data_IF_373258786184
#
_entry.id   IF_373258786184
#
_cell.length_a   1.000
_cell.length_b   1.000
_cell.length_c   1.000
_cell.angle_alpha   90.00
_cell.angle_beta   90.00
_cell.angle_gamma   90.00
#
_symmetry.space_group_name_H-M   'P 1'
#
loop_
_entity.id
_entity.type
_entity.pdbx_description
1 polymer ?
#
# COMPACT_ATOMS: atom_id res chain seq x y z
N UNK A 1 -11.86 17.43 -0.16
CA UNK A 1 -12.65 16.12 -0.75
C UNK A 1 -12.31 15.02 0.11
N UNK A 2 -10.84 14.39 -0.47
CA UNK A 2 -10.98 12.91 -0.23
C UNK A 2 -9.95 13.12 1.12
N UNK A 3 -10.15 12.29 1.89
CA UNK A 3 -9.49 11.87 2.64
C UNK A 3 -7.58 11.52 2.77
N UNK A 4 -7.10 12.03 3.93
CA UNK A 4 -5.39 12.04 3.55
C UNK A 4 -5.56 10.28 3.77
N UNK A 5 -6.03 9.78 4.66
CA UNK A 5 -6.04 7.91 4.61
C UNK A 5 -6.14 7.48 2.71
N UNK A 6 -7.35 8.00 2.05
CA UNK A 6 -7.46 7.70 0.98
C UNK A 6 -6.87 8.17 -0.11
N UNK A 7 -6.08 9.02 0.51
CA UNK A 7 -4.98 9.67 -1.06
C UNK A 7 -3.62 8.89 -0.98
N UNK A 8 -3.26 8.60 0.14
CA UNK A 8 -2.17 7.59 0.55
C UNK A 8 -2.58 6.05 -0.25
N UNK A 9 -3.46 5.97 -0.04
CA UNK A 9 -4.03 4.85 -0.71
C UNK A 9 -4.20 4.29 -1.81
N UNK A 10 -4.61 5.39 -3.00
CA UNK A 10 -4.24 5.57 -4.36
C UNK A 10 -2.74 5.87 -4.13
N UNK A 11 -1.82 6.46 -3.78
CA UNK A 11 -0.11 6.79 -3.75
C UNK A 11 0.30 5.33 -3.97
N UNK A 12 -0.36 4.70 -2.73
CA UNK A 12 0.56 3.13 -2.28
C UNK A 12 0.10 2.02 -4.10
N UNK A 13 -1.15 2.39 -5.05
CA UNK A 13 -1.89 1.86 -5.56
C UNK A 13 -0.35 1.63 -6.90
N UNK A 14 -0.50 3.63 -7.21
CA UNK A 14 0.66 3.60 -8.15
C UNK A 14 1.63 3.31 -7.96
N UNK A 15 2.82 3.17 -6.58
CA UNK A 15 3.87 2.72 -5.95
C UNK A 15 3.72 1.16 -6.28
N UNK A 16 3.22 0.76 -6.36
CA UNK A 16 2.93 -0.73 -6.15
C UNK A 16 3.05 -0.81 -8.38
N UNK A 17 1.81 -0.20 -8.50
CA UNK A 17 1.97 -0.61 -10.23
C UNK A 17 3.17 -0.04 -10.97
N UNK A 18 3.84 0.69 -10.58
CA UNK A 18 5.21 0.95 -11.03
C UNK A 18 6.54 0.96 -10.21
N UNK A 19 6.35 -0.39 -9.72
CA UNK A 19 7.20 -0.88 -8.87
C UNK A 19 8.05 -0.30 -8.27
N UNK A 20 7.82 1.17 -7.67
CA UNK A 20 8.80 1.87 -6.71
C UNK A 20 9.13 1.63 -5.67
N UNK A 21 10.11 0.76 -5.23
CA UNK A 21 10.09 0.25 -3.74
C UNK A 21 10.37 1.49 -3.29
N UNK A 22 10.95 2.30 -2.56
CA UNK A 22 11.19 3.74 -2.16
C UNK A 22 9.96 4.03 -1.94
N UNK A 23 9.28 4.43 -3.36
CA UNK A 23 7.60 4.92 -3.00
C UNK A 23 6.58 3.81 -2.21
N UNK A 24 6.97 2.67 -2.48
CA UNK A 24 6.00 1.92 -1.34
C UNK A 24 6.77 2.14 -0.16
N UNK A 25 7.66 1.90 -0.12
CA UNK A 25 8.28 2.58 1.95
C UNK A 25 7.55 3.45 2.40
N UNK A 26 7.72 4.60 1.48
CA UNK A 26 7.31 6.08 1.91
C UNK A 26 5.75 6.25 2.26
N UNK A 27 4.86 5.46 1.64
CA UNK A 27 3.73 4.96 1.15
C UNK A 27 2.92 4.40 2.58
N UNK A 28 3.54 3.32 2.76
CA UNK A 28 3.57 2.11 3.78
C UNK A 28 3.27 2.89 4.93
N UNK A 29 4.58 3.93 5.29
CA UNK A 29 4.59 4.46 6.63
C UNK A 29 3.76 5.70 6.45
N UNK A 30 3.56 6.22 6.20
CA UNK A 30 2.35 7.13 6.00
C UNK A 30 0.84 6.61 6.30
N UNK A 31 0.86 5.85 5.65
CA UNK A 31 -0.60 5.04 6.08
C UNK A 31 -0.53 4.43 7.71
N UNK A 32 0.80 3.79 7.58
CA UNK A 32 0.48 3.57 9.41
C UNK A 32 0.75 4.72 10.42
N UNK A 33 1.47 5.82 10.04
CA UNK A 33 0.89 6.93 10.99
C UNK A 33 -0.85 7.15 10.54
N UNK A 34 -1.59 6.95 10.13
CA UNK A 34 -2.55 7.65 9.87
C UNK A 34 -3.40 6.36 10.41
N UNK A 35 -2.96 5.54 10.98
CA UNK A 35 -3.89 4.50 11.68
C UNK A 35 -4.50 3.79 10.96
N UNK A 36 -3.97 3.44 9.82
CA UNK A 36 -4.87 2.18 8.69
C UNK A 36 -5.29 1.05 9.07
N UNK A 37 -6.12 0.47 9.29
CA UNK A 37 -5.70 -1.05 10.02
C UNK A 37 -5.69 -1.63 8.91
N UNK A 38 -5.07 -2.92 9.31
CA UNK A 38 -4.71 -3.77 8.73
C UNK A 38 -5.65 -4.77 7.76
N UNK A 39 -6.69 -4.79 8.10
CA UNK A 39 -7.66 -5.30 7.01
C UNK A 39 -7.97 -4.11 5.95
N UNK A 40 -8.02 -3.53 6.14
CA UNK A 40 -8.19 -2.18 5.07
C UNK A 40 -7.13 -1.42 4.24
N UNK A 41 -5.77 -2.34 4.94
CA UNK A 41 -4.30 -2.22 4.32
C UNK A 41 -4.59 -3.39 2.88
N UNK A 42 -4.78 -4.45 3.45
CA UNK A 42 -5.43 -5.84 2.70
C UNK A 42 -6.08 -6.02 1.87
N UNK A 43 -7.24 -5.34 1.79
CA UNK A 43 -7.93 -5.26 1.10
C UNK A 43 -7.66 -3.97 -0.19
N UNK A 44 -7.62 -2.91 0.19
CA UNK A 44 -6.44 -1.76 -0.64
C UNK A 44 -5.55 -2.52 -1.31
N UNK A 45 -4.66 -3.62 -1.31
CA UNK A 45 -3.90 -4.77 -1.76
C UNK A 45 -4.42 -5.72 -3.01
N UNK A 46 -5.86 -6.19 -2.40
CA UNK A 46 -6.29 -6.83 -3.19
C UNK A 46 -6.80 -6.12 -4.46
N UNK A 47 -7.40 -5.21 -4.01
CA UNK A 47 -7.95 -3.59 -5.56
C UNK A 47 -6.73 -3.68 -6.06
N UNK A 48 -5.74 -3.54 -6.10
CA UNK A 48 -4.35 -3.10 -6.65
C UNK A 48 -3.84 -4.33 -6.97
N UNK A 49 -3.64 -5.63 -6.61
CA UNK A 49 -3.58 -7.14 -7.58
C UNK A 49 -4.76 -7.17 -8.52
N UNK A 50 -5.66 -7.04 -8.44
CA UNK A 50 -6.81 -7.01 -9.23
C UNK A 50 -6.76 -6.61 -10.63
N UNK A 51 -6.16 -5.05 -10.42
CA UNK A 51 -6.10 -4.46 -11.42
C UNK A 51 -4.61 -4.08 -11.90
N UNK A 52 -3.51 -4.45 -11.60
CA UNK A 52 -2.10 -4.79 -11.46
C UNK A 52 -2.11 -6.08 -12.19
N UNK A 53 -2.38 -7.04 -11.78
CA UNK A 53 -1.91 -8.38 -12.24
C UNK A 53 -0.97 -8.96 -11.11
N UNK A 54 -0.28 -9.38 -12.32
CA UNK A 54 1.30 -10.50 -11.33
C UNK A 54 2.46 -9.77 -10.66
N UNK A 55 2.73 -8.33 -11.13
CA UNK A 55 3.94 -8.04 -10.60
C UNK A 55 3.04 -7.16 -9.46
N UNK A 56 2.00 -6.60 -9.71
CA UNK A 56 1.21 -6.18 -8.65
C UNK A 56 1.43 -7.00 -7.45
N UNK A 57 1.02 -8.36 -7.38
CA UNK A 57 0.92 -9.24 -6.57
C UNK A 57 2.34 -9.06 -5.75
N UNK A 58 3.48 -9.44 -6.21
CA UNK A 58 4.58 -9.64 -5.69
C UNK A 58 5.32 -8.06 -5.16
N UNK A 59 4.92 -7.18 -5.75
CA UNK A 59 5.09 -5.77 -5.22
C UNK A 59 4.13 -5.24 -3.92
N UNK A 60 2.79 -5.90 -3.56
CA UNK A 60 2.20 -6.10 -2.56
C UNK A 60 2.41 -6.82 -1.69
N UNK A 61 3.11 -7.71 -1.74
CA UNK A 61 3.81 -8.59 -0.88
C UNK A 61 4.65 -7.95 -0.12
N UNK A 62 5.58 -7.08 -0.89
CA UNK A 62 6.76 -6.12 -0.37
C UNK A 62 6.17 -5.40 0.63
N UNK A 63 4.85 -4.75 -0.13
CA UNK A 63 3.83 -3.45 1.24
C UNK A 63 3.73 -4.19 2.21
N UNK A 64 3.28 -5.31 2.16
CA UNK A 64 2.39 -5.68 3.40
C UNK A 64 3.02 -5.86 4.51
N UNK A 65 4.87 -6.47 4.20
CA UNK A 65 6.23 -6.62 4.87
C UNK A 65 6.22 -5.31 5.06
N UNK A 66 6.87 -4.48 4.60
CA UNK A 66 6.93 -3.42 5.63
C UNK A 66 5.81 -2.56 6.18
N UNK A 67 4.42 -2.94 5.56
CA UNK A 67 3.71 -2.21 7.04
C UNK A 67 3.24 -2.93 8.32
N UNK A 68 3.55 -4.18 8.45
CA UNK A 68 3.78 -5.15 9.29
C UNK A 68 4.88 -4.53 10.33
N UNK A 69 6.30 -4.58 9.88
CA UNK A 69 7.51 -3.39 10.37
C UNK A 69 7.09 -2.40 10.63
N UNK A 70 6.49 -1.66 9.95
CA UNK A 70 6.83 -0.10 10.23
C UNK A 70 5.07 -0.47 11.91
N UNK A 71 4.04 -1.34 12.04
CA UNK A 71 3.46 -1.57 12.80
C UNK A 71 4.12 -1.68 13.81
N UNK A 72 4.90 -2.51 14.10
CA UNK A 72 5.44 -3.42 14.81
C UNK A 72 5.80 -2.23 16.07
#
# INVERSE_FOLDING_TARGET
ALSEKTKELIALGIAISTRCEICIAYHVNSLVRLKTNRDEFCEALEMISYMGGGPSISYGAKALEAFDQFSA
#
